data_IF_302009179308
#
_entry.id   IF_302009179308
#
_cell.length_a   1.000
_cell.length_b   1.000
_cell.length_c   1.000
_cell.angle_alpha   90.00
_cell.angle_beta   90.00
_cell.angle_gamma   90.00
#
_symmetry.space_group_name_H-M   'P 1'
#
loop_
_entity.id
_entity.type
_entity.pdbx_description
1 polymer ?
2 non-polymer ?
3 non-polymer ?
4 water ?
#
# COMPACT_ATOMS: atom_id res chain seq x y z
N UNK A 1 -6.60 14.34 -2.42
CA UNK A 1 -5.37 14.23 -1.60
C UNK A 1 -4.16 14.09 -2.52
N UNK A 2 -3.06 14.65 -2.09
CA UNK A 2 -1.86 14.65 -2.91
C UNK A 2 -1.20 13.28 -2.89
N UNK A 3 -0.75 12.80 -4.05
CA UNK A 3 0.04 11.55 -4.08
C UNK A 3 1.33 11.65 -3.24
N UNK A 4 1.79 12.88 -3.06
CA UNK A 4 3.09 13.17 -2.44
C UNK A 4 3.02 13.38 -0.93
N UNK A 5 1.79 13.36 -0.39
CA UNK A 5 1.56 13.42 1.03
C UNK A 5 1.77 12.04 1.66
N UNK A 6 1.90 12.05 2.98
CA UNK A 6 1.88 10.81 3.72
C UNK A 6 0.43 10.37 3.87
N UNK A 7 0.11 9.21 3.29
CA UNK A 7 -1.26 8.72 3.33
C UNK A 7 -1.30 7.54 4.31
N UNK A 8 -2.04 7.73 5.40
CA UNK A 8 -2.10 6.67 6.40
C UNK A 8 -2.92 5.52 5.83
N UNK A 9 -2.47 4.28 6.03
CA UNK A 9 -3.11 3.17 5.35
C UNK A 9 -4.58 3.05 5.78
N UNK A 10 -4.84 3.38 7.06
CA UNK A 10 -6.21 3.20 7.61
C UNK A 10 -7.21 4.26 7.13
N UNK A 11 -6.71 5.23 6.36
CA UNK A 11 -7.54 6.33 5.83
C UNK A 11 -8.21 5.96 4.49
N UNK A 12 -8.25 4.65 4.18
CA UNK A 12 -8.87 4.20 2.91
C UNK A 12 -10.32 4.64 2.76
N UNK A 13 -10.71 4.85 1.51
CA UNK A 13 -12.11 5.09 1.13
C UNK A 13 -12.96 3.81 1.11
N UNK A 14 -12.29 2.70 0.81
CA UNK A 14 -12.92 1.39 0.65
C UNK A 14 -11.87 0.30 0.87
N UNK A 15 -12.28 -0.90 1.28
CA UNK A 15 -11.30 -2.00 1.44
C UNK A 15 -11.99 -3.33 1.19
N UNK A 16 -11.18 -4.32 0.84
CA UNK A 16 -11.69 -5.67 0.78
C UNK A 16 -10.77 -6.61 1.55
N UNK A 17 -11.33 -7.20 2.61
CA UNK A 17 -10.65 -8.32 3.29
C UNK A 17 -9.73 -8.01 4.46
N UNK A 18 -9.52 -6.72 4.74
CA UNK A 18 -8.52 -6.36 5.76
C UNK A 18 -9.16 -5.87 7.07
N UNK A 19 -8.33 -5.64 8.09
CA UNK A 19 -8.81 -5.03 9.33
C UNK A 19 -7.74 -4.10 9.86
N UNK A 20 -8.17 -2.94 10.40
CA UNK A 20 -7.23 -2.03 11.01
C UNK A 20 -6.99 -2.44 12.46
N UNK A 21 -5.78 -2.14 12.94
CA UNK A 21 -5.35 -2.52 14.29
C UNK A 21 -4.32 -1.54 14.82
N UNK A 22 -4.00 -1.66 16.11
CA UNK A 22 -3.04 -0.75 16.77
C UNK A 22 -1.66 -1.03 16.21
N UNK A 23 -1.00 0.05 15.80
CA UNK A 23 0.34 -0.04 15.23
C UNK A 23 1.38 0.31 16.30
N UNK A 24 2.41 -0.54 16.47
CA UNK A 24 3.45 -0.30 17.49
C UNK A 24 4.16 1.04 17.33
N UNK A 25 4.24 1.55 16.10
CA UNK A 25 4.94 2.83 15.83
C UNK A 25 4.02 4.02 16.08
N UNK A 26 2.77 3.76 16.52
CA UNK A 26 1.77 4.81 16.72
C UNK A 26 0.72 4.74 15.64
N UNK A 27 -0.49 5.19 15.98
CA UNK A 27 -1.59 5.14 15.04
C UNK A 27 -1.97 3.68 14.75
N UNK A 28 -2.34 3.42 13.50
CA UNK A 28 -2.92 2.12 13.10
C UNK A 28 -2.19 1.54 11.92
N UNK A 29 -2.26 0.21 11.79
CA UNK A 29 -1.86 -0.42 10.54
C UNK A 29 -3.04 -1.19 9.93
N UNK A 30 -2.98 -1.34 8.61
CA UNK A 30 -3.85 -2.26 7.92
C UNK A 30 -3.17 -3.61 8.03
N UNK A 31 -3.87 -4.53 8.70
CA UNK A 31 -3.37 -5.89 8.85
C UNK A 31 -4.38 -6.94 8.37
N UNK A 32 -4.11 -8.19 8.74
CA UNK A 32 -4.90 -9.33 8.28
C UNK A 32 -4.98 -9.35 6.76
N UNK A 33 -3.79 -9.19 6.12
CA UNK A 33 -3.69 -9.09 4.66
C UNK A 33 -3.38 -10.46 4.09
N UNK A 34 -4.28 -10.92 3.22
CA UNK A 34 -4.07 -12.15 2.49
C UNK A 34 -4.13 -11.87 0.98
N UNK A 35 -3.58 -12.82 0.23
CA UNK A 35 -3.55 -12.63 -1.23
C UNK A 35 -4.94 -12.25 -1.78
N UNK A 36 -5.00 -11.18 -2.58
CA UNK A 36 -6.25 -10.74 -3.15
C UNK A 36 -6.93 -9.60 -2.40
N UNK A 37 -6.53 -9.36 -1.14
CA UNK A 37 -7.13 -8.26 -0.37
C UNK A 37 -6.68 -6.94 -0.98
N UNK A 38 -7.39 -5.85 -0.69
CA UNK A 38 -6.92 -4.54 -1.16
C UNK A 38 -7.50 -3.39 -0.35
N UNK A 39 -6.87 -2.23 -0.47
CA UNK A 39 -7.46 -1.01 0.05
C UNK A 39 -7.50 -0.01 -1.09
N UNK A 40 -8.37 0.99 -0.94
CA UNK A 40 -8.61 1.99 -2.00
C UNK A 40 -8.52 3.41 -1.40
N UNK A 41 -7.84 4.32 -2.09
CA UNK A 41 -7.71 5.70 -1.66
C UNK A 41 -8.22 6.61 -2.81
N UNK A 42 -9.38 7.25 -2.60
CA UNK A 42 -10.01 7.97 -3.69
C UNK A 42 -9.35 9.30 -3.98
N UNK A 43 -9.45 9.71 -5.24
CA UNK A 43 -9.12 11.08 -5.63
C UNK A 43 -7.71 11.48 -5.23
N UNK A 44 -6.76 10.63 -5.56
CA UNK A 44 -5.36 10.96 -5.34
C UNK A 44 -4.84 11.74 -6.57
N UNK A 45 -4.21 12.88 -6.29
CA UNK A 45 -3.73 13.75 -7.37
C UNK A 45 -2.24 13.52 -7.57
N UNK A 46 -1.89 12.95 -8.73
CA UNK A 46 -0.51 12.70 -9.09
C UNK A 46 0.19 13.87 -9.74
N UNK A 47 -0.56 14.91 -10.09
CA UNK A 47 0.01 16.02 -10.89
C UNK A 47 0.74 15.46 -12.10
N UNK A 48 1.95 15.98 -12.33
CA UNK A 48 2.81 15.48 -13.40
C UNK A 48 4.22 15.42 -12.82
N UNK A 49 4.70 14.22 -12.51
CA UNK A 49 6.04 14.11 -11.91
C UNK A 49 6.37 12.82 -11.17
N UNK A 50 5.39 11.90 -11.05
CA UNK A 50 5.58 10.71 -10.17
C UNK A 50 6.71 9.80 -10.66
N UNK A 51 7.55 9.33 -9.74
CA UNK A 51 8.60 8.38 -10.10
C UNK A 51 8.73 7.16 -9.17
N UNK A 52 8.13 7.24 -7.99
CA UNK A 52 8.37 6.20 -7.00
C UNK A 52 7.28 6.07 -5.95
N UNK A 53 7.41 5.03 -5.12
CA UNK A 53 6.42 4.71 -4.06
C UNK A 53 7.18 4.14 -2.87
N UNK A 54 6.77 4.55 -1.68
CA UNK A 54 7.39 4.14 -0.43
C UNK A 54 6.28 3.70 0.50
N UNK A 55 6.42 2.49 1.05
CA UNK A 55 5.42 2.00 2.00
C UNK A 55 6.08 1.57 3.31
N UNK A 56 5.42 1.93 4.42
CA UNK A 56 5.94 1.56 5.76
C UNK A 56 5.27 0.26 6.20
N UNK A 57 6.03 -0.83 6.20
CA UNK A 57 5.46 -2.18 6.29
C UNK A 57 6.16 -3.07 7.30
N UNK A 58 5.41 -4.03 7.83
CA UNK A 58 5.97 -5.02 8.78
C UNK A 58 5.49 -6.41 8.34
N UNK A 59 6.29 -7.45 8.63
CA UNK A 59 5.76 -8.78 8.34
C UNK A 59 6.49 -9.85 9.13
N UNK A 60 5.74 -10.75 9.76
CA UNK A 60 6.35 -11.90 10.43
C UNK A 60 6.51 -13.09 9.52
N UNK A 61 6.18 -12.90 8.25
CA UNK A 61 6.26 -13.99 7.30
C UNK A 61 7.29 -13.60 6.24
N UNK A 62 6.98 -13.85 4.96
CA UNK A 62 7.93 -13.54 3.89
C UNK A 62 7.39 -12.42 2.98
N UNK A 63 6.47 -11.63 3.51
CA UNK A 63 5.96 -10.46 2.78
C UNK A 63 5.17 -10.90 1.56
N UNK A 64 5.33 -10.12 0.48
CA UNK A 64 4.51 -10.29 -0.71
C UNK A 64 4.71 -9.05 -1.56
N UNK A 65 3.73 -8.71 -2.38
CA UNK A 65 3.83 -7.53 -3.26
C UNK A 65 2.60 -6.63 -3.06
N UNK A 66 2.83 -5.32 -3.19
CA UNK A 66 1.72 -4.34 -3.24
C UNK A 66 1.62 -3.91 -4.68
N UNK A 67 0.59 -4.37 -5.36
CA UNK A 67 0.34 -3.92 -6.72
C UNK A 67 -0.38 -2.59 -6.66
N UNK A 68 0.14 -1.61 -7.38
CA UNK A 68 -0.46 -0.28 -7.32
C UNK A 68 -1.25 -0.11 -8.62
N UNK A 69 -2.60 -0.09 -8.50
CA UNK A 69 -3.46 -0.09 -9.66
C UNK A 69 -4.37 1.15 -9.64
N UNK A 70 -4.71 1.66 -10.83
CA UNK A 70 -5.51 2.88 -10.87
C UNK A 70 -6.94 2.58 -11.24
N UNK A 71 -7.83 3.17 -10.45
CA UNK A 71 -9.25 3.29 -10.74
C UNK A 71 -10.13 2.04 -10.62
N UNK A 72 -9.52 0.89 -10.57
CA UNK A 72 -10.24 -0.34 -10.16
C UNK A 72 -9.24 -1.37 -9.64
N UNK A 73 -9.76 -2.38 -8.93
CA UNK A 73 -8.89 -3.34 -8.27
C UNK A 73 -8.14 -4.22 -9.27
N UNK A 74 -8.62 -4.23 -10.52
CA UNK A 74 -8.00 -4.98 -11.61
C UNK A 74 -7.45 -3.99 -12.65
N UNK A 75 -7.37 -2.71 -12.27
CA UNK A 75 -7.09 -1.66 -13.26
C UNK A 75 -5.60 -1.55 -13.60
N UNK A 76 -5.32 -0.61 -14.50
CA UNK A 76 -3.97 -0.40 -14.98
C UNK A 76 -2.94 -0.38 -13.84
N UNK A 77 -1.91 -1.20 -14.02
CA UNK A 77 -0.82 -1.31 -13.04
C UNK A 77 0.21 -0.20 -13.26
N UNK A 78 0.60 0.48 -12.18
CA UNK A 78 1.65 1.50 -12.33
C UNK A 78 2.91 1.19 -11.51
N UNK A 79 2.85 0.13 -10.68
CA UNK A 79 4.05 -0.33 -10.01
C UNK A 79 3.75 -1.52 -9.15
N UNK A 80 4.79 -2.26 -8.75
CA UNK A 80 4.61 -3.42 -7.88
C UNK A 80 5.70 -3.30 -6.83
N UNK A 81 5.28 -3.11 -5.58
CA UNK A 81 6.24 -2.82 -4.51
C UNK A 81 6.54 -4.13 -3.78
N UNK A 82 7.80 -4.61 -3.85
CA UNK A 82 8.08 -5.85 -3.15
C UNK A 82 8.21 -5.58 -1.67
N UNK A 83 7.64 -6.49 -0.87
CA UNK A 83 7.73 -6.39 0.60
C UNK A 83 8.36 -7.66 1.18
N UNK A 84 9.33 -7.49 2.08
CA UNK A 84 10.05 -8.62 2.65
C UNK A 84 9.84 -8.70 4.16
N UNK A 85 9.95 -9.91 4.68
CA UNK A 85 9.74 -10.17 6.12
C UNK A 85 10.57 -9.19 6.94
N UNK A 86 10.08 -8.87 8.14
CA UNK A 86 10.85 -8.02 9.07
C UNK A 86 11.04 -8.73 10.43
N UNK A 87 10.55 -9.96 10.48
CA UNK A 87 10.68 -10.78 11.68
C UNK A 87 9.57 -10.58 12.73
N UNK A 88 8.72 -9.58 12.54
CA UNK A 88 7.68 -9.33 13.53
C UNK A 88 6.57 -8.53 12.90
N UNK A 89 5.31 -8.79 13.30
CA UNK A 89 4.19 -8.04 12.74
C UNK A 89 4.19 -6.56 13.07
N UNK A 90 4.99 -6.17 14.07
CA UNK A 90 5.01 -4.76 14.49
C UNK A 90 6.42 -4.13 14.52
N UNK A 91 7.34 -4.69 13.70
CA UNK A 91 8.63 -4.07 13.44
C UNK A 91 8.64 -3.67 11.96
N UNK A 92 8.64 -2.36 11.73
CA UNK A 92 8.42 -1.80 10.37
C UNK A 92 9.72 -1.44 9.68
N UNK A 93 9.63 -1.41 8.36
CA UNK A 93 10.71 -0.94 7.50
C UNK A 93 10.10 -0.24 6.28
N UNK A 94 10.94 0.29 5.39
CA UNK A 94 10.47 0.96 4.18
C UNK A 94 10.62 0.02 2.98
N UNK A 95 9.50 -0.23 2.31
CA UNK A 95 9.53 -0.98 1.05
C UNK A 95 9.39 0.07 -0.04
N UNK A 96 10.07 -0.12 -1.17
CA UNK A 96 10.11 0.97 -2.16
C UNK A 96 10.11 0.36 -3.57
N UNK A 97 9.54 1.11 -4.52
CA UNK A 97 9.58 0.71 -5.92
C UNK A 97 9.45 1.93 -6.84
N UNK A 98 9.81 1.71 -8.10
CA UNK A 98 9.54 2.73 -9.08
C UNK A 98 8.09 2.67 -9.54
N UNK A 99 7.63 3.77 -10.14
CA UNK A 99 6.24 3.87 -10.59
C UNK A 99 6.29 4.47 -11.98
N UNK A 100 5.47 3.90 -12.87
CA UNK A 100 5.32 4.41 -14.25
C UNK A 100 4.73 5.81 -14.24
N UNK A 101 5.05 6.56 -15.29
CA UNK A 101 4.54 7.91 -15.35
C UNK A 101 3.03 7.93 -15.45
N UNK A 102 2.43 8.82 -14.65
CA UNK A 102 1.00 9.02 -14.71
C UNK A 102 0.66 10.48 -14.41
N UNK A 103 -0.54 10.88 -14.81
CA UNK A 103 -0.99 12.25 -14.61
C UNK A 103 -2.31 12.25 -13.87
N UNK A 104 -2.69 13.41 -13.35
CA UNK A 104 -4.08 13.66 -12.99
C UNK A 104 -4.53 12.93 -11.74
N UNK A 105 -5.85 12.91 -11.57
CA UNK A 105 -6.49 12.39 -10.36
C UNK A 105 -6.98 10.97 -10.62
N UNK A 106 -6.67 10.05 -9.70
CA UNK A 106 -7.11 8.67 -9.82
C UNK A 106 -7.41 8.08 -8.47
N UNK A 107 -8.30 7.09 -8.44
CA UNK A 107 -8.46 6.34 -7.18
C UNK A 107 -7.34 5.28 -7.17
N UNK A 108 -6.64 5.18 -6.03
CA UNK A 108 -5.49 4.30 -5.99
C UNK A 108 -5.89 3.02 -5.25
N UNK A 109 -5.72 1.87 -5.93
CA UNK A 109 -5.95 0.56 -5.30
C UNK A 109 -4.62 -0.04 -4.98
N UNK A 110 -4.41 -0.34 -3.69
CA UNK A 110 -3.25 -1.13 -3.29
C UNK A 110 -3.74 -2.58 -3.12
N UNK A 111 -3.31 -3.45 -4.04
CA UNK A 111 -3.81 -4.81 -4.16
C UNK A 111 -2.70 -5.74 -3.69
N UNK A 112 -3.00 -6.55 -2.67
CA UNK A 112 -1.93 -7.26 -1.97
C UNK A 112 -1.84 -8.67 -2.51
N UNK A 113 -0.65 -9.04 -2.98
CA UNK A 113 -0.51 -10.35 -3.62
C UNK A 113 0.67 -11.12 -3.04
N UNK A 114 0.54 -12.44 -2.95
CA UNK A 114 1.69 -13.20 -2.49
C UNK A 114 1.37 -14.67 -2.34
N UNK A 115 2.14 -15.29 -1.46
CA UNK A 115 2.04 -16.69 -1.10
C UNK A 115 0.79 -16.88 -0.21
N UNK A 116 0.64 -18.07 0.34
CA UNK A 116 -0.43 -18.39 1.30
C UNK A 116 -0.16 -17.64 2.62
N UNK A 117 -1.19 -17.50 3.45
CA UNK A 117 -1.03 -16.94 4.78
C UNK A 117 -1.07 -15.42 4.78
N UNK A 118 -0.74 -14.80 5.91
CA UNK A 118 -0.76 -13.35 5.98
C UNK A 118 0.53 -12.79 5.39
N UNK A 119 0.40 -11.65 4.71
CA UNK A 119 1.52 -11.14 3.94
C UNK A 119 2.34 -10.05 4.67
N UNK A 120 1.68 -8.95 5.04
CA UNK A 120 2.40 -7.85 5.73
C UNK A 120 1.33 -6.93 6.30
N UNK A 121 1.78 -6.04 7.20
CA UNK A 121 0.94 -4.95 7.75
C UNK A 121 1.44 -3.64 7.10
N UNK A 122 0.50 -2.71 6.86
CA UNK A 122 0.85 -1.45 6.16
C UNK A 122 0.47 -0.31 7.08
N UNK A 123 1.45 0.52 7.44
CA UNK A 123 1.21 1.64 8.32
C UNK A 123 0.79 2.90 7.53
N UNK A 124 1.60 3.27 6.55
CA UNK A 124 1.33 4.44 5.70
C UNK A 124 2.12 4.26 4.39
N UNK A 125 1.81 5.09 3.39
CA UNK A 125 2.63 5.04 2.18
C UNK A 125 2.64 6.45 1.60
N UNK A 126 3.50 6.61 0.60
CA UNK A 126 3.53 7.89 -0.13
C UNK A 126 4.14 7.68 -1.51
N UNK A 127 3.90 8.62 -2.44
CA UNK A 127 4.63 8.58 -3.71
C UNK A 127 5.72 9.66 -3.73
N UNK A 128 6.72 9.46 -4.58
CA UNK A 128 7.82 10.45 -4.71
C UNK A 128 7.87 10.91 -6.15
N UNK A 129 8.32 12.16 -6.33
CA UNK A 129 8.49 12.71 -7.67
C UNK A 129 9.75 12.15 -8.31
X LIG B 1 -2.44 -12.05 14.49
X LIG B 1 -2.54 -11.22 13.34
X LIG B 1 -1.76 -9.95 13.68
X LIG B 1 -1.77 -9.01 12.49
X LIG B 1 -1.36 -9.75 11.22
X LIG B 1 -2.15 -11.06 11.08
X LIG B 1 -2.37 -9.23 14.75
X LIG B 1 -0.91 -7.90 12.72
X LIG B 1 -1.59 -8.97 10.07
X LIG B 1 -1.98 -11.84 12.24
X LIG C 1 -1.04 4.21 9.88
#
# INVERSE_FOLDING_TARGET
QSAYSRIEAESYSNQSGIQTETCSEGGEDVGFVENGDYTVYNNVDFGDGVGGFQARVASATSGGNIEIRLDSSTGTLIGTCPVAGTGDWQTYTDAKCTVSGVTGKHDVYLVFKGDSGYLFNLNWFTFSE
XYP O1 C1 C2 C3 C4 C5 O2 O3 O4 O5
NA NA
#
